data_IF_890704148342
#
_entry.id   IF_890704148342
#
_cell.length_a   1.000
_cell.length_b   1.000
_cell.length_c   1.000
_cell.angle_alpha   90.00
_cell.angle_beta   90.00
_cell.angle_gamma   90.00
#
_symmetry.space_group_name_H-M   'P 1'
#
loop_
_entity.id
_entity.type
_entity.pdbx_description
1 polymer ?
#
# COMPACT_ATOMS: atom_id res chain seq x y z
N UNK A 1 -18.63 -2.56 -2.73
CA UNK A 1 -17.43 -3.10 -2.60
C UNK A 1 -17.12 -2.86 -4.39
N UNK A 2 -16.75 -1.82 -5.26
CA UNK A 2 -16.57 -1.89 -6.47
C UNK A 2 -15.00 -2.71 -6.62
N UNK A 3 -14.77 -2.65 -7.76
CA UNK A 3 -13.72 -3.27 -8.42
C UNK A 3 -11.96 -2.24 -8.54
N UNK A 4 -12.34 -1.43 -8.08
CA UNK A 4 -11.40 -0.22 -8.10
C UNK A 4 -10.84 -0.39 -6.58
N UNK A 5 -11.76 -0.55 -5.87
CA UNK A 5 -11.95 -0.54 -4.10
C UNK A 5 -11.24 -2.01 -3.59
N UNK A 6 -11.26 -2.91 -4.31
CA UNK A 6 -10.77 -4.05 -4.09
C UNK A 6 -9.27 -4.47 -4.73
N UNK A 7 -8.73 -3.45 -5.49
CA UNK A 7 -7.93 -3.29 -5.69
C UNK A 7 -6.79 -2.54 -4.70
N UNK A 8 -7.39 -1.27 -4.57
CA UNK A 8 -6.69 -0.53 -3.35
C UNK A 8 -6.88 -1.04 -2.06
N UNK A 9 -7.47 -2.09 -1.82
CA UNK A 9 -7.31 -2.51 -0.90
C UNK A 9 -6.65 -3.68 -0.59
N UNK A 10 -6.21 -4.48 -1.45
CA UNK A 10 -5.27 -5.58 -1.76
C UNK A 10 -3.64 -4.52 -1.93
N UNK A 11 -3.73 -3.48 -2.98
CA UNK A 11 -2.07 -2.84 -2.70
C UNK A 11 -1.92 -2.20 -1.71
N UNK A 12 -2.73 -2.08 -0.54
CA UNK A 12 -2.76 -1.30 0.92
C UNK A 12 -2.31 -2.49 1.46
N UNK A 13 -2.85 -3.77 1.75
CA UNK A 13 -2.66 -4.70 2.31
C UNK A 13 -1.05 -4.94 2.02
N UNK A 14 -0.88 -5.22 1.01
CA UNK A 14 0.64 -5.86 0.45
C UNK A 14 1.86 -4.62 0.92
N UNK A 15 1.37 -3.67 0.30
CA UNK A 15 2.34 -2.56 1.14
C UNK A 15 2.71 -2.75 2.38
N UNK A 16 1.57 -3.05 3.46
CA UNK A 16 1.42 -2.96 5.18
C UNK A 16 2.59 -4.17 5.01
N UNK A 17 2.30 -5.32 4.55
CA UNK A 17 2.47 -6.41 5.25
C UNK A 17 4.48 -6.17 4.53
N UNK A 18 4.99 -6.09 3.12
CA UNK A 18 5.88 -5.64 2.76
C UNK A 18 6.88 -4.84 4.21
N UNK A 19 6.44 -3.79 4.20
CA UNK A 19 6.72 -2.63 4.84
C UNK A 19 6.94 -3.23 6.24
N UNK A 20 6.10 -4.11 7.31
CA UNK A 20 6.18 -4.75 8.05
C UNK A 20 7.77 -5.99 7.90
N UNK A 21 7.38 -6.64 7.51
CA UNK A 21 8.60 -7.62 6.70
C UNK A 21 10.10 -6.93 6.91
N UNK A 22 10.09 -6.14 6.00
CA UNK A 22 11.29 -5.47 5.80
C UNK A 22 12.01 -4.11 7.03
N UNK A 23 10.88 -3.79 8.08
CA UNK A 23 10.78 -3.78 9.36
C UNK A 23 11.59 -4.51 10.59
N UNK A 24 10.81 -5.56 10.53
CA UNK A 24 11.36 -6.70 11.32
C UNK A 24 13.12 -6.78 10.57
N UNK A 25 13.48 -6.75 9.51
CA UNK A 25 14.83 -7.45 8.90
C UNK A 25 15.61 -6.54 8.91
N UNK A 26 15.13 -5.10 9.01
CA UNK A 26 16.24 -4.01 8.78
C UNK A 26 15.40 -2.91 9.94
N UNK A 27 15.41 -3.15 10.71
CA UNK A 27 15.17 -2.11 11.18
C UNK A 27 14.45 -0.57 11.00
N UNK A 28 13.96 -0.44 10.12
CA UNK A 28 13.56 0.45 9.47
C UNK A 28 12.72 0.74 7.96
N UNK A 29 11.71 1.38 7.91
CA UNK A 29 10.73 1.41 6.91
C UNK A 29 11.30 0.79 5.57
N UNK A 30 10.45 0.58 4.63
CA UNK A 30 11.12 0.07 3.09
C UNK A 30 10.35 1.44 2.56
N UNK A 31 11.43 1.67 1.28
CA UNK A 31 10.83 3.10 0.59
C UNK A 31 9.72 2.71 -0.25
N UNK A 32 8.95 4.03 -1.10
CA UNK A 32 7.99 3.79 -1.13
C UNK A 32 8.20 3.16 -2.52
N UNK A 33 9.25 3.85 -3.18
CA UNK A 33 9.73 3.01 -4.76
C UNK A 33 10.39 1.96 -4.60
N UNK A 34 10.78 1.10 -3.72
CA UNK A 34 11.04 -0.46 -3.48
C UNK A 34 9.99 -1.11 -3.47
N UNK A 35 8.93 -0.92 -2.61
CA UNK A 35 7.20 -0.82 -2.34
C UNK A 35 6.74 -1.34 -3.55
N UNK A 36 7.04 -0.05 -4.62
CA UNK A 36 6.28 0.45 -6.13
C UNK A 36 6.50 -0.97 -7.12
N UNK A 37 8.13 -1.16 -6.98
CA UNK A 37 8.71 -2.08 -7.51
C UNK A 37 8.57 -3.46 -7.51
N UNK A 38 8.49 -3.97 -6.25
CA UNK A 38 7.72 -5.38 -5.66
C UNK A 38 6.28 -5.59 -6.15
N UNK A 39 5.47 -4.90 -5.85
CA UNK A 39 4.14 -4.63 -6.05
C UNK A 39 3.77 -4.56 -7.62
N UNK A 40 4.77 -4.14 -8.45
CA UNK A 40 4.46 -3.98 -10.14
C UNK A 40 3.34 -2.66 -10.29
N UNK A 41 3.69 -1.95 -9.53
CA UNK A 41 2.66 -0.89 -9.53
C UNK A 41 3.18 0.74 -9.75
N UNK A 42 2.60 1.42 -9.71
CA UNK A 42 3.27 2.95 -9.70
C UNK A 42 3.46 3.93 -8.04
N UNK A 43 3.86 4.23 -7.86
CA UNK A 43 4.01 5.20 -6.14
C UNK A 43 2.61 5.81 -6.17
N UNK A 44 2.53 6.51 -7.12
CA UNK A 44 0.93 7.48 -7.24
C UNK A 44 -0.42 6.01 -6.84
N UNK A 45 -0.59 5.12 -7.45
CA UNK A 45 -1.59 3.91 -7.41
C UNK A 45 -1.19 3.46 -5.62
N UNK A 46 0.32 3.65 -4.91
CA UNK A 46 0.49 3.02 -3.55
C UNK A 46 0.13 4.04 -2.96
N UNK A 47 -0.37 5.34 -3.00
CA UNK A 47 -0.65 6.32 -2.22
C UNK A 47 -2.01 6.90 -2.82
N UNK A 48 -2.43 7.10 -3.70
CA UNK A 48 -4.23 6.66 -4.00
C UNK A 48 -4.97 5.64 -2.69
N UNK A 49 -4.00 4.59 -2.99
CA UNK A 49 -4.43 3.56 -2.20
C UNK A 49 -4.51 3.91 -0.73
N UNK A 50 -3.88 4.33 -0.44
CA UNK A 50 -3.52 4.33 1.00
C UNK A 50 -4.54 5.84 1.36
N UNK A 51 -4.66 6.77 0.79
CA UNK A 51 -5.27 7.95 0.68
C UNK A 51 -7.20 7.52 0.98
N UNK A 52 -7.32 6.96 0.13
CA UNK A 52 -8.79 6.33 0.01
C UNK A 52 -8.89 5.24 1.35
N UNK A 53 -8.17 4.75 1.88
CA UNK A 53 -8.53 3.65 2.88
C UNK A 53 -8.18 4.80 4.44
N UNK A 54 -7.32 5.72 4.43
CA UNK A 54 -7.40 6.73 5.38
C UNK A 54 -8.43 7.53 5.20
N UNK A 55 -9.01 8.16 4.46
CA UNK A 55 -10.21 8.82 4.49
C UNK A 55 -11.72 7.96 4.65
N UNK A 56 -12.99 8.73 5.72
CA UNK A 56 -13.14 8.32 6.47
C UNK A 56 -14.44 7.97 5.18
N UNK A 57 -15.08 6.70 5.41
CA UNK A 57 -15.91 6.23 4.17
C UNK A 57 -17.21 6.77 4.58
N UNK A 58 -17.68 7.86 4.01
CA UNK A 58 -19.44 8.65 4.30
C UNK A 58 -20.11 7.75 3.82
N UNK A 59 -20.60 7.01 4.89
CA UNK A 59 -21.63 5.95 4.24
C UNK A 59 -23.13 6.40 4.71
#
# INVERSE_FOLDING_TARGET
>A
MTKIERTYARVVQAARVLNENYRQQYGKSIQLQEIATTLLCTEELILESMEYFERPQLT
#
